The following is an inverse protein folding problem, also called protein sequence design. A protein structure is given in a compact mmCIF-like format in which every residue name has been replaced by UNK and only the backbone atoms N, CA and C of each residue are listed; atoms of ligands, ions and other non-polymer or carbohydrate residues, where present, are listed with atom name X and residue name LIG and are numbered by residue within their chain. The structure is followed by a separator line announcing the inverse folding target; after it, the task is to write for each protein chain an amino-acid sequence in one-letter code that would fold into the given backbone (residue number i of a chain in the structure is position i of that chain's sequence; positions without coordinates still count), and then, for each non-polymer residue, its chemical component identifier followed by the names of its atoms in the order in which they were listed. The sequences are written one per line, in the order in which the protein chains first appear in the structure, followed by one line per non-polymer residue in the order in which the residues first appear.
data_IF_687305674082
#
_entry.id   IF_687305674082
#
_cell.length_a   1.000
_cell.length_b   1.000
_cell.length_c   1.000
_cell.angle_alpha   90.00
_cell.angle_beta   90.00
_cell.angle_gamma   90.00
#
_symmetry.space_group_name_H-M   'P 1'
#
loop_
_entity.id
_entity.type
_entity.pdbx_description
1 polymer ?
#
# COMPACT_ATOMS: atom_id res chain seq x y z
N UNK A 1 11.98 7.62 7.53
CA UNK A 1 10.47 7.28 7.02
C UNK A 1 9.57 6.10 7.18
N UNK A 2 10.06 5.25 7.52
CA UNK A 2 8.87 3.76 7.49
C UNK A 2 8.05 4.78 9.30
N UNK A 3 9.01 5.33 10.10
CA UNK A 3 8.16 5.30 11.31
C UNK A 3 7.09 6.28 11.44
N UNK A 4 6.95 7.34 10.46
CA UNK A 4 5.99 8.57 10.54
C UNK A 4 4.68 8.12 9.83
N UNK A 5 4.47 7.02 9.43
CA UNK A 5 3.17 6.31 8.62
C UNK A 5 2.79 5.53 9.43
N UNK A 6 2.67 5.19 11.02
CA UNK A 6 2.38 4.12 11.99
C UNK A 6 0.56 3.99 12.25
N UNK A 7 0.20 5.49 12.36
CA UNK A 7 -1.09 6.20 12.71
C UNK A 7 -2.26 5.60 11.52
N UNK A 8 -1.42 6.12 10.00
CA UNK A 8 -1.97 5.85 9.03
C UNK A 8 -2.01 4.29 8.47
N UNK A 9 -0.84 3.24 8.80
CA UNK A 9 -1.13 2.22 8.40
C UNK A 9 -1.88 1.15 9.76
N UNK A 10 -2.11 1.68 10.47
CA UNK A 10 -3.15 1.12 11.95
C UNK A 10 -4.54 1.45 11.32
N UNK A 11 -5.01 2.28 10.61
CA UNK A 11 -6.07 3.12 10.27
C UNK A 11 -6.66 2.09 9.13
N UNK A 12 -5.61 1.95 8.29
CA UNK A 12 -6.01 1.09 6.70
C UNK A 12 -6.04 -0.51 7.42
N UNK A 13 -5.38 -1.11 8.17
CA UNK A 13 -5.16 -2.17 8.81
C UNK A 13 -6.85 -2.53 9.35
N UNK A 14 -7.47 -1.52 10.26
CA UNK A 14 -8.12 -1.45 10.66
C UNK A 14 -9.68 -2.28 9.84
N UNK A 15 -9.67 -1.27 8.51
CA UNK A 15 -10.48 -1.58 7.31
C UNK A 15 -10.33 -3.30 7.34
N UNK A 16 -9.57 -3.87 7.16
CA UNK A 16 -9.32 -5.18 6.49
C UNK A 16 -9.55 -5.97 7.49
N UNK A 17 -9.81 -5.66 8.88
CA UNK A 17 -10.29 -6.58 10.08
C UNK A 17 -11.16 -6.80 10.26
N UNK A 18 -12.40 -5.54 9.52
CA UNK A 18 -13.81 -5.75 9.19
C UNK A 18 -13.91 -6.26 7.80
N UNK A 19 -13.49 -6.52 6.94
CA UNK A 19 -13.35 -6.77 5.58
C UNK A 19 -14.10 -5.93 4.69
N UNK A 20 -13.86 -4.20 5.35
CA UNK A 20 -14.75 -3.13 4.74
C UNK A 20 -13.82 -2.22 3.64
N UNK A 21 -14.47 -2.50 2.38
CA UNK A 21 -13.95 -2.02 0.97
C UNK A 21 -14.18 -1.09 0.91
N UNK A 22 -15.51 -0.70 0.81
CA UNK A 22 -16.01 0.80 1.21
C UNK A 22 -15.35 1.74 2.00
N UNK A 23 -15.61 1.32 3.23
CA UNK A 23 -14.92 2.60 4.03
C UNK A 23 -13.32 2.28 4.03
N UNK A 24 -12.29 1.26 3.61
CA UNK A 24 -10.57 1.36 2.92
C UNK A 24 -11.07 2.24 1.80
N UNK A 25 -12.06 2.39 1.04
CA UNK A 25 -12.29 2.88 -0.10
C UNK A 25 -12.47 4.55 0.18
N UNK A 26 -13.23 5.14 0.97
CA UNK A 26 -13.63 6.41 1.79
C UNK A 26 -12.49 6.91 2.02
N UNK A 27 -12.09 6.13 2.95
CA UNK A 27 -10.82 7.07 3.49
C UNK A 27 -9.52 7.14 2.68
N UNK A 28 -9.18 6.13 1.97
CA UNK A 28 -8.20 6.30 0.74
C UNK A 28 -8.69 7.81 -0.29
N UNK A 29 -9.92 7.82 -0.37
CA UNK A 29 -10.23 9.20 -1.24
C UNK A 29 -10.19 10.25 -0.82
N UNK A 30 -10.25 10.60 0.88
CA UNK A 30 -10.43 11.74 1.15
C UNK A 30 -8.91 11.97 1.97
N UNK A 31 -7.89 10.99 1.84
CA UNK A 31 -6.58 10.62 2.06
C UNK A 31 -5.71 11.79 1.33
N UNK A 32 -4.62 12.22 1.35
CA UNK A 32 -3.44 13.05 0.64
C UNK A 32 -3.30 12.04 -0.11
N UNK A 33 -3.21 12.38 -2.06
CA UNK A 33 -2.53 11.62 -2.66
C UNK A 33 -1.13 10.79 -2.33
N UNK A 34 -0.37 11.19 -1.52
CA UNK A 34 0.58 10.60 -1.17
C UNK A 34 0.40 9.39 -0.30
N UNK A 35 -0.57 9.29 0.73
CA UNK A 35 -1.10 8.34 1.46
C UNK A 35 -0.97 7.15 0.07
N UNK A 36 -2.23 7.55 -0.99
CA UNK A 36 -3.29 6.50 -1.46
C UNK A 36 -1.64 5.72 -2.24
N UNK A 37 -0.63 6.35 -2.20
CA UNK A 37 0.65 6.20 -3.38
C UNK A 37 1.29 4.80 -2.57
N UNK A 38 1.45 5.39 -1.10
CA UNK A 38 1.96 4.40 -0.42
C UNK A 38 1.28 3.57 -0.15
N UNK A 39 0.10 3.43 0.09
CA UNK A 39 -0.47 2.41 0.73
C UNK A 39 -0.85 1.16 -1.01
N UNK A 40 -0.75 1.63 -2.07
CA UNK A 40 -1.11 1.42 -3.63
C UNK A 40 0.92 0.81 -3.20
N UNK A 41 1.68 1.14 -3.07
CA UNK A 41 3.18 0.29 -2.99
C UNK A 41 3.37 -0.49 -1.98
N UNK A 42 2.76 -0.73 -0.98
CA UNK A 42 2.58 -1.71 -0.34
C UNK A 42 1.68 -3.00 -0.57
N UNK A 43 0.97 -2.55 -1.16
CA UNK A 43 -0.34 -3.62 -1.81
C UNK A 43 0.33 -4.35 -2.67
N UNK A 44 1.28 -3.98 -3.43
CA UNK A 44 1.72 -4.29 -4.59
C UNK A 44 3.47 -5.26 -4.69
N UNK A 45 3.62 -4.56 -3.26
CA UNK A 45 5.01 -5.55 -3.00
C UNK A 45 4.12 -6.78 -2.19
N UNK A 46 3.22 -6.68 -1.61
CA UNK A 46 3.02 -7.57 -0.73
C UNK A 46 2.23 -8.76 -1.76
N UNK A 47 1.38 -8.01 -2.82
CA UNK A 47 1.00 -9.12 -4.13
C UNK A 47 1.77 -9.94 -5.09
N UNK A 48 2.62 -9.12 -5.85
CA UNK A 48 3.53 -9.90 -6.66
C UNK A 48 4.70 -10.26 -6.27
N UNK A 49 4.88 -9.87 -4.91
CA UNK A 49 6.70 -10.42 -3.94
C UNK A 49 7.86 -10.56 -5.38
N UNK A 50 7.56 -9.08 -5.91
CA UNK A 50 8.79 -9.05 -6.32
C UNK A 50 9.94 -8.62 -6.12
N UNK A 51 11.06 -9.14 -5.93
CA UNK A 51 12.79 -8.51 -5.03
C UNK A 51 13.33 -9.37 -5.07
N UNK A 52 14.33 -8.59 -5.32
CA UNK A 52 15.93 -9.57 -5.73
C UNK A 52 15.76 -10.21 -4.16
N UNK A 53 16.81 -11.21 -4.03
CA UNK A 53 17.20 -11.82 -2.94
C UNK A 53 18.18 -10.99 -2.14
N UNK A 54 18.13 -11.17 -0.83
CA UNK A 54 18.92 -10.03 -0.11
C UNK A 54 18.82 -8.82 -0.10
N UNK A 55 17.58 -8.05 -0.62
CA UNK A 55 17.11 -6.69 -0.38
C UNK A 55 16.71 -5.98 0.78
N UNK A 56 17.15 -4.86 1.18
CA UNK A 56 16.21 -4.46 2.62
C UNK A 56 15.22 -3.82 2.42
N UNK A 57 14.42 -3.92 3.51
CA UNK A 57 12.57 -3.35 3.69
C UNK A 57 13.01 -2.32 2.38
N UNK A 58 13.92 -1.04 3.16
CA UNK A 58 14.11 0.22 2.36
C UNK A 58 14.38 0.12 0.93
N UNK A 59 14.99 -0.79 0.20
CA UNK A 59 15.72 -1.05 -1.13
C UNK A 59 14.20 -1.67 -1.14
N UNK A 60 13.50 -2.55 -1.29
CA UNK A 60 12.51 -3.12 -1.95
C UNK A 60 11.13 -2.05 -2.12
N UNK A 61 10.92 -0.90 -1.08
CA UNK A 61 10.27 -0.17 -1.00
C UNK A 61 10.57 0.95 -2.21
N UNK A 62 11.54 1.12 -1.80
CA UNK A 62 12.40 2.28 -2.79
C UNK A 62 12.07 1.90 -4.38
N UNK A 63 12.58 0.50 -4.69
CA UNK A 63 12.35 0.13 -6.07
C UNK A 63 10.98 0.35 -6.33
N UNK A 64 10.38 -0.06 -5.93
CA UNK A 64 8.36 -0.46 -6.30
C UNK A 64 7.92 1.23 -6.38
N UNK A 65 8.43 2.27 -5.60
CA UNK A 65 7.38 3.41 -5.28
C UNK A 65 8.22 3.92 -6.81
N UNK A 66 9.79 3.93 -7.01
CA UNK A 66 10.66 4.69 -8.05
C UNK A 66 9.77 4.03 -9.28
N UNK A 67 9.40 2.83 -9.62
CA UNK A 67 8.93 2.28 -10.97
C UNK A 67 7.31 2.49 -10.69
N UNK A 68 6.53 3.06 -9.95
CA UNK A 68 5.47 3.22 -10.04
C UNK A 68 5.37 5.09 -10.40
N UNK A 69 6.38 6.09 -9.69
CA UNK A 69 6.66 7.44 -10.34
C UNK A 69 7.22 6.98 -11.57
N UNK A 70 8.17 6.18 -11.93
CA UNK A 70 8.19 6.34 -13.56
C UNK A 70 6.90 6.31 -14.47
N UNK A 71 6.09 4.96 -14.18
CA UNK A 71 4.70 4.82 -15.18
C UNK A 71 4.17 5.61 -14.77
N UNK A 72 4.44 7.01 -14.08
CA UNK A 72 3.47 7.55 -13.82
C UNK A 72 1.96 7.67 -12.91
N UNK A 73 1.21 8.32 -12.39
CA UNK A 73 0.14 8.31 -11.34
C UNK A 73 -0.69 8.87 -12.09
N UNK A 74 -2.17 8.01 -12.11
CA UNK A 74 -3.25 8.51 -12.64
C UNK A 74 -4.27 9.56 -11.60
N UNK A 75 -5.33 9.92 -12.08
CA UNK A 75 -6.28 10.65 -10.59
C UNK A 75 -6.18 9.63 -9.35
N UNK A 76 -6.96 10.38 -8.58
CA UNK A 76 -6.30 9.66 -7.07
C UNK A 76 -7.54 8.45 -6.87
N UNK A 77 -8.44 9.16 -7.24
CA UNK A 77 -9.90 7.84 -7.68
C UNK A 77 -9.79 6.54 -8.57
N UNK A 78 -8.45 7.04 -9.34
CA UNK A 78 -8.41 5.64 -10.61
C UNK A 78 -7.37 4.91 -9.56
N UNK A 79 -6.48 5.63 -8.70
CA UNK A 79 -5.53 4.25 -8.13
C UNK A 79 -6.33 3.64 -7.27
N UNK A 80 -6.98 4.39 -6.33
CA UNK A 80 -7.74 3.99 -5.15
C UNK A 80 -9.11 3.11 -5.93
N UNK A 81 -9.64 3.13 -7.16
CA UNK A 81 -10.36 1.70 -7.64
C UNK A 81 -9.15 0.74 -8.17
N UNK A 82 -8.63 1.22 -8.31
CA UNK A 82 -7.38 0.14 -8.86
C UNK A 82 -7.05 -0.94 -7.49
N UNK A 83 -6.41 -0.35 -6.74
CA UNK A 83 -6.56 -0.74 -5.67
C UNK A 83 -7.31 -1.89 -4.69
N UNK A 84 -8.93 -0.96 -4.83
CA UNK A 84 -9.85 -1.69 -3.71
C UNK A 84 -10.37 -2.64 -4.92
N UNK A 85 -10.55 -2.53 -6.24
CA UNK A 85 -10.86 -3.48 -7.27
C UNK A 85 -10.20 -5.26 -6.91
N UNK A 86 -9.07 -4.87 -6.80
CA UNK A 86 -8.18 -5.92 -6.79
C UNK A 86 -8.06 -6.52 -5.34
N UNK A 87 -8.91 -7.19 -5.18
CA UNK A 87 -9.29 -8.36 -4.40
C UNK A 87 -7.97 -9.44 -4.28
N UNK A 88 -7.39 -9.65 -3.24
CA UNK A 88 -7.65 -9.64 -1.70
C UNK A 88 -6.83 -8.35 -1.56
N UNK A 89 -7.22 -7.47 -1.41
CA UNK A 89 -6.29 -6.06 -1.22
C UNK A 89 -5.74 -5.90 0.40
N UNK A 90 -6.42 -6.39 1.37
CA UNK A 90 -6.14 -6.75 2.50
C UNK A 90 -5.26 -7.76 2.56
N UNK A 91 -4.93 -8.77 2.46
CA UNK A 91 -4.00 -9.67 2.45
C UNK A 91 -2.82 -9.44 1.46
N UNK A 92 -3.04 -8.61 -0.07
CA UNK A 92 -1.74 -7.93 -0.31
C UNK A 92 -1.27 -6.68 1.04
N UNK A 93 -1.95 -5.98 1.31
CA UNK A 93 -1.30 -4.88 2.42
C UNK A 93 -0.54 -5.70 3.25
N UNK A 94 -1.33 -6.37 3.99
CA UNK A 94 -0.32 -7.23 5.18
C UNK A 94 0.55 -7.94 4.84
N UNK A 95 0.78 -8.47 3.66
CA UNK A 95 1.76 -9.14 3.41
C UNK A 95 3.02 -8.21 3.06
N UNK A 96 2.56 -6.92 2.61
CA UNK A 96 3.09 -5.78 2.03
C UNK A 96 4.05 -5.46 3.33
N UNK A 97 3.07 -5.05 4.52
CA UNK A 97 3.54 -4.61 5.52
C UNK A 97 4.78 -5.76 6.37
N UNK A 98 4.64 -7.53 6.58
CA UNK A 98 5.22 -8.18 6.67
C UNK A 98 6.70 -7.87 5.99
N UNK A 99 6.67 -7.90 4.54
CA UNK A 99 7.58 -8.05 4.07
C UNK A 99 8.84 -7.04 4.54
N UNK A 100 8.07 -5.67 4.68
CA UNK A 100 8.83 -4.41 4.53
C UNK A 100 8.95 -4.12 6.06
N UNK A 101 8.79 -5.57 7.13
CA UNK A 101 8.96 -5.42 8.64
C UNK A 101 8.70 -4.06 9.12
N UNK A 102 7.21 -3.75 8.63
CA UNK A 102 6.90 -2.75 9.24
C UNK A 102 5.82 -2.91 10.10
N UNK A 103 6.04 -2.79 11.68
CA UNK A 103 5.13 -3.57 12.87
C UNK A 103 3.99 -2.77 13.06
N UNK A 104 2.95 -2.99 13.30
CA UNK A 104 1.61 -2.40 13.30
C UNK A 104 1.18 -2.46 15.17
#
# INVERSE_FOLDING_TARGET
MLKVHNEIFKEIMSFGVNSDHEGLRAYLLESDFEVVKVAQTIMYIGRDKYYLENSTPEQIYRYNREFFDKQGWNTQGIEVGQMVGKGPVFEYLKMGFKILEISI
#
